data_IF_043501901159
#
_entry.id   IF_043501901159
#
_cell.length_a   1.000
_cell.length_b   1.000
_cell.length_c   1.000
_cell.angle_alpha   90.00
_cell.angle_beta   90.00
_cell.angle_gamma   90.00
#
_symmetry.space_group_name_H-M   'P 1'
#
loop_
_entity.id
_entity.type
_entity.pdbx_description
1 polymer ?
#
# COMPACT_ATOMS: atom_id res chain seq x y z
N UNK A 1 3.52 -45.46 3.39
CA UNK A 1 2.57 -43.96 4.11
C UNK A 1 3.53 -42.77 4.06
N UNK A 2 3.92 -42.33 2.74
CA UNK A 2 4.68 -41.38 1.95
C UNK A 2 3.92 -39.73 1.62
N UNK A 3 2.49 -40.06 1.70
CA UNK A 3 1.50 -38.74 1.10
C UNK A 3 1.33 -37.70 2.59
N UNK A 4 1.67 -38.03 3.29
CA UNK A 4 1.53 -37.25 4.86
C UNK A 4 2.69 -35.96 4.58
N UNK A 5 3.70 -36.47 4.84
CA UNK A 5 5.16 -35.56 4.44
C UNK A 5 4.93 -34.57 3.53
N UNK A 6 4.38 -35.11 2.39
CA UNK A 6 4.85 -34.22 0.85
C UNK A 6 3.10 -33.21 1.48
N UNK A 7 2.58 -33.57 1.70
CA UNK A 7 1.10 -32.72 2.10
C UNK A 7 1.18 -31.26 3.07
N UNK A 8 2.02 -32.13 4.66
CA UNK A 8 2.71 -31.21 5.17
C UNK A 8 3.31 -29.95 4.44
N UNK A 9 4.36 -30.49 4.23
CA UNK A 9 5.41 -29.52 3.47
C UNK A 9 4.71 -28.77 2.00
N UNK A 10 3.59 -29.05 1.48
CA UNK A 10 3.15 -28.35 0.56
C UNK A 10 2.48 -26.72 0.97
N UNK A 11 1.25 -27.78 2.29
CA UNK A 11 0.41 -26.81 3.10
C UNK A 11 1.57 -25.70 3.71
N UNK A 12 2.97 -26.24 4.15
CA UNK A 12 3.29 -25.20 5.15
C UNK A 12 3.85 -24.14 3.98
N UNK A 13 4.52 -24.60 2.32
CA UNK A 13 5.06 -24.08 1.28
C UNK A 13 3.82 -22.89 0.94
N UNK A 14 2.88 -23.44 0.58
CA UNK A 14 1.01 -22.54 0.43
C UNK A 14 1.03 -21.31 1.81
N UNK A 15 0.79 -21.49 2.94
CA UNK A 15 0.89 -20.49 4.09
C UNK A 15 1.75 -19.91 4.22
N UNK A 16 3.18 -19.90 4.06
CA UNK A 16 4.38 -19.17 3.74
C UNK A 16 4.16 -18.10 2.50
N UNK A 17 3.89 -18.14 1.39
CA UNK A 17 3.46 -17.92 0.49
C UNK A 17 2.38 -16.66 0.47
N UNK A 18 1.03 -17.45 0.64
CA UNK A 18 0.02 -16.77 1.66
C UNK A 18 0.46 -15.62 2.83
N UNK A 19 1.08 -15.73 3.30
CA UNK A 19 1.20 -15.02 4.56
C UNK A 19 1.91 -14.07 3.87
N UNK A 20 2.97 -14.06 3.01
CA UNK A 20 3.92 -12.69 2.20
C UNK A 20 3.16 -11.73 1.60
N UNK A 21 1.90 -12.41 0.67
CA UNK A 21 1.07 -11.89 -0.30
C UNK A 21 0.36 -10.94 0.72
N UNK A 22 -0.30 -11.37 1.40
CA UNK A 22 -0.87 -11.12 2.75
C UNK A 22 -0.48 -9.44 3.86
N UNK A 23 0.79 -9.94 3.79
CA UNK A 23 1.79 -8.72 4.35
C UNK A 23 2.20 -7.84 3.33
N UNK A 24 2.42 -8.05 2.12
CA UNK A 24 2.68 -7.01 1.27
C UNK A 24 1.39 -6.15 0.76
N UNK A 25 0.62 -6.73 1.09
CA UNK A 25 -0.95 -5.96 0.58
C UNK A 25 -1.11 -5.03 1.98
N UNK A 26 -1.07 -5.73 3.23
CA UNK A 26 -1.33 -4.30 3.63
C UNK A 26 -0.27 -3.21 4.18
N UNK A 27 0.79 -3.56 3.83
CA UNK A 27 2.21 -2.78 3.59
C UNK A 27 1.70 -1.93 2.59
N UNK A 28 1.14 -2.17 1.54
CA UNK A 28 0.75 -1.53 0.53
C UNK A 28 -0.21 -0.27 0.75
N UNK A 29 -1.78 -1.31 1.49
CA UNK A 29 -2.48 -0.02 1.67
C UNK A 29 -1.89 0.93 3.19
N UNK A 30 -1.45 0.23 3.81
CA UNK A 30 -0.87 1.19 4.88
C UNK A 30 0.35 2.77 4.52
N UNK A 31 0.73 2.20 2.91
CA UNK A 31 1.44 2.70 2.65
C UNK A 31 1.06 4.28 1.84
N UNK A 32 -0.14 3.28 1.06
CA UNK A 32 -1.39 4.66 -0.03
C UNK A 32 -2.16 5.20 0.74
N UNK A 33 -2.48 4.74 2.35
CA UNK A 33 -3.39 5.36 3.51
C UNK A 33 -2.20 7.11 3.88
N UNK A 34 -0.89 6.39 4.07
CA UNK A 34 0.07 7.51 4.29
C UNK A 34 -0.18 8.85 3.64
N UNK A 35 -0.20 8.44 2.07
CA UNK A 35 0.33 9.21 1.16
C UNK A 35 -1.12 10.15 1.30
N UNK A 36 -2.20 9.72 1.29
CA UNK A 36 -3.30 9.82 0.77
C UNK A 36 -3.52 11.22 2.25
N UNK A 37 -3.05 10.87 3.73
CA UNK A 37 -3.09 11.58 4.41
C UNK A 37 -1.86 12.80 4.64
N UNK A 38 -0.79 12.25 3.72
CA UNK A 38 0.34 14.04 3.20
C UNK A 38 -0.06 14.57 2.11
N UNK A 39 -1.07 14.16 1.29
CA UNK A 39 -1.95 14.82 0.02
C UNK A 39 -2.99 15.40 0.71
N UNK A 40 -3.96 15.23 1.61
CA UNK A 40 -4.52 16.18 2.41
C UNK A 40 -4.43 17.56 3.50
N UNK A 41 -3.00 16.97 4.00
CA UNK A 41 -2.35 17.99 4.37
C UNK A 41 -1.72 18.91 3.57
N UNK A 42 -1.06 18.44 2.54
CA UNK A 42 -0.88 19.74 1.44
C UNK A 42 -1.39 20.45 1.30
N UNK A 43 -2.82 20.04 0.93
CA UNK A 43 -3.98 20.81 0.00
C UNK A 43 -4.68 21.60 1.09
N UNK A 44 -4.31 21.22 2.63
CA UNK A 44 -4.91 21.85 3.33
C UNK A 44 -4.08 23.37 3.78
N UNK A 45 -3.07 22.70 3.29
CA UNK A 45 -1.86 24.23 4.04
C UNK A 45 -2.24 24.61 3.05
N UNK A 46 -2.06 24.29 1.50
CA UNK A 46 -2.16 25.51 0.58
C UNK A 46 -3.34 26.53 0.68
N UNK A 47 -4.86 25.82 1.16
CA UNK A 47 -5.74 26.21 0.92
C UNK A 47 -6.59 27.56 2.28
N UNK A 48 -5.30 26.98 3.12
CA UNK A 48 -5.21 27.90 4.16
C UNK A 48 -3.65 29.17 4.21
N UNK A 49 -3.31 29.34 3.15
CA UNK A 49 -1.92 30.25 2.49
C UNK A 49 -0.63 30.02 3.47
N UNK A 50 -1.31 28.74 4.01
CA UNK A 50 0.49 28.18 4.93
C UNK A 50 1.32 27.27 4.22
N UNK A 51 0.85 27.19 3.00
CA UNK A 51 1.54 25.80 2.14
C UNK A 51 1.95 25.85 0.91
N UNK A 52 2.76 25.20 -0.24
CA UNK A 52 3.01 26.05 -1.24
C UNK A 52 2.15 24.44 -2.32
N UNK A 53 2.11 25.45 -3.56
CA UNK A 53 1.40 24.26 -4.63
C UNK A 53 1.99 23.25 -4.91
N UNK A 54 3.35 23.21 -4.89
CA UNK A 54 4.43 22.55 -4.76
C UNK A 54 4.53 21.28 -4.13
N UNK A 55 4.70 21.22 -3.25
CA UNK A 55 4.11 20.49 -1.76
C UNK A 55 2.61 19.15 -2.39
N UNK A 56 1.80 20.14 -2.82
CA UNK A 56 0.68 19.13 -3.28
C UNK A 56 1.00 18.40 -4.43
N UNK A 57 1.67 19.51 -5.54
CA UNK A 57 1.90 18.54 -6.56
C UNK A 57 2.40 17.28 -6.26
N UNK A 58 3.62 17.36 -5.51
CA UNK A 58 4.64 16.45 -5.22
C UNK A 58 3.89 15.17 -4.36
N UNK A 59 3.19 15.70 -3.45
CA UNK A 59 2.09 14.68 -2.86
C UNK A 59 1.35 13.44 -4.08
N UNK A 60 0.61 14.43 -4.91
CA UNK A 60 -0.10 13.93 -6.10
C UNK A 60 1.09 12.62 -6.59
N UNK A 61 1.80 13.47 -7.01
CA UNK A 61 3.06 12.78 -8.10
C UNK A 61 3.44 11.47 -7.44
N UNK A 62 3.72 11.38 -5.92
CA UNK A 62 3.80 10.49 -4.97
C UNK A 62 2.76 9.30 -4.93
N UNK A 63 1.26 9.65 -4.52
CA UNK A 63 0.10 9.10 -4.88
C UNK A 63 0.31 8.13 -5.54
N UNK A 64 0.34 9.18 -7.39
CA UNK A 64 0.48 8.18 -8.52
C UNK A 64 1.35 6.96 -9.08
N UNK A 65 2.47 7.26 -8.15
CA UNK A 65 3.11 6.51 -8.38
C UNK A 65 3.46 4.90 -7.46
N UNK A 66 2.81 5.19 -6.63
CA UNK A 66 2.26 4.28 -5.33
C UNK A 66 1.19 3.32 -6.27
N UNK A 67 0.18 4.24 -6.98
CA UNK A 67 -0.92 3.62 -7.20
C UNK A 67 -0.20 2.72 -8.81
N UNK A 68 0.84 3.32 -9.59
CA UNK A 68 1.21 2.83 -10.80
C UNK A 68 1.68 1.43 -10.26
N UNK A 69 2.46 0.99 -9.20
CA UNK A 69 2.85 -0.28 -8.48
C UNK A 69 2.49 -0.96 -7.62
N UNK A 70 0.98 -0.46 -6.81
CA UNK A 70 0.75 -1.48 -6.15
C UNK A 70 -1.11 -1.35 -6.45
N UNK A 71 -1.60 -0.51 -7.48
CA UNK A 71 -3.02 -0.45 -7.37
C UNK A 71 -3.44 0.53 -6.68
N UNK A 72 -5.00 0.49 -6.93
CA UNK A 72 -5.79 1.96 -6.47
C UNK A 72 -6.43 1.34 -5.44
N UNK A 73 -6.44 0.34 -4.67
CA UNK A 73 -7.20 -0.92 -3.69
C UNK A 73 -7.10 -0.10 -2.31
N UNK A 74 -6.18 0.73 -1.87
CA UNK A 74 -6.55 1.50 -0.60
C UNK A 74 -7.22 2.66 -0.91
N UNK A 75 -7.38 3.01 -2.13
CA UNK A 75 -8.63 4.29 -2.27
C UNK A 75 -10.37 3.84 -1.86
N UNK A 76 -10.74 2.69 -1.88
CA UNK A 76 -11.47 2.02 -2.12
C UNK A 76 -12.33 1.90 -0.32
N UNK A 77 -11.27 1.95 0.65
CA UNK A 77 -11.68 1.29 1.82
C UNK A 77 -13.52 1.27 2.23
#
# INVERSE_FOLDING_TARGET
MAGFLDRAKEQAQRGLTQGKQKLDEVQAQRAGNDLLRQLGAAYYAERTGSGSPDRTSQAVQALEQHIAAHGDGFLRG
#
